data_IF_053939264691
#
_entry.id   IF_053939264691
#
_cell.length_a   1.000
_cell.length_b   1.000
_cell.length_c   1.000
_cell.angle_alpha   90.00
_cell.angle_beta   90.00
_cell.angle_gamma   90.00
#
_symmetry.space_group_name_H-M   'P 1'
#
loop_
_entity.id
_entity.type
_entity.pdbx_description
1 polymer ?
#
# COMPACT_ATOMS: atom_id res chain seq x y z
N UNK A 1 -19.05 8.98 8.20
CA UNK A 1 -17.76 9.29 8.70
C UNK A 1 -16.88 9.45 7.43
N UNK A 2 -16.51 10.88 7.39
CA UNK A 2 -15.50 11.19 6.21
C UNK A 2 -13.88 10.68 6.28
N UNK A 3 -13.65 9.62 5.91
CA UNK A 3 -12.21 9.21 5.97
C UNK A 3 -10.98 9.53 5.43
N UNK A 4 -10.27 10.62 6.10
CA UNK A 4 -9.58 12.01 5.41
C UNK A 4 -8.77 12.23 6.67
N UNK A 5 -7.10 11.69 6.07
CA UNK A 5 -6.35 12.57 6.81
C UNK A 5 -5.56 14.71 6.16
N UNK A 6 -4.41 15.04 6.54
CA UNK A 6 -4.16 15.96 6.18
C UNK A 6 -4.11 15.57 4.60
N UNK A 7 -3.01 14.45 4.20
CA UNK A 7 -2.70 14.34 2.75
C UNK A 7 -3.43 13.45 1.40
N UNK A 8 -3.95 13.19 2.56
CA UNK A 8 -5.49 11.65 1.58
C UNK A 8 -6.78 11.83 2.17
N UNK A 9 -7.54 11.55 1.08
CA UNK A 9 -8.77 11.84 1.48
C UNK A 9 -9.38 9.87 0.71
N UNK A 10 -10.26 9.37 1.16
CA UNK A 10 -10.91 7.50 0.89
C UNK A 10 -12.16 8.46 -0.50
N UNK A 11 -12.31 7.83 -1.63
CA UNK A 11 -13.25 7.77 -2.26
C UNK A 11 -14.00 6.46 -2.26
N UNK A 12 -15.70 6.08 -2.38
CA UNK A 12 -16.18 4.57 -2.36
C UNK A 12 -16.34 4.60 -3.77
N UNK A 13 -17.00 5.85 -4.58
CA UNK A 13 -17.33 5.20 -6.30
C UNK A 13 -16.10 4.87 -7.07
N UNK A 14 -15.74 3.15 -7.14
CA UNK A 14 -14.94 2.98 -7.64
C UNK A 14 -14.85 3.06 -9.52
N UNK A 15 -16.30 3.95 -9.84
CA UNK A 15 -16.56 3.93 -11.22
C UNK A 15 -15.65 4.75 -11.72
N UNK A 16 -14.95 4.68 -13.32
CA UNK A 16 -14.46 6.04 -14.22
C UNK A 16 -14.90 6.17 -15.37
N UNK A 17 -14.09 7.19 -15.99
CA UNK A 17 -15.05 7.62 -17.00
C UNK A 17 -14.26 6.63 -18.30
N UNK A 18 -15.05 5.82 -19.11
CA UNK A 18 -14.09 5.03 -20.12
C UNK A 18 -13.18 5.78 -20.96
N UNK A 19 -11.73 5.37 -21.18
CA UNK A 19 -10.82 5.61 -21.64
C UNK A 19 -10.04 6.95 -21.36
N UNK A 20 -10.60 7.27 -19.43
CA UNK A 20 -9.59 8.14 -19.22
C UNK A 20 -8.31 7.86 -18.54
N UNK A 21 -7.76 8.59 -18.20
CA UNK A 21 -6.40 8.19 -17.35
C UNK A 21 -6.84 7.77 -15.87
N UNK A 22 -7.69 7.93 -15.33
CA UNK A 22 -8.15 7.74 -14.07
C UNK A 22 -8.56 6.03 -14.11
N UNK A 23 -9.50 5.60 -15.16
CA UNK A 23 -9.52 4.17 -15.74
C UNK A 23 -8.44 3.22 -15.74
N UNK A 24 -7.16 4.16 -16.39
CA UNK A 24 -6.00 3.19 -17.02
C UNK A 24 -5.15 3.34 -15.39
N UNK A 25 -5.13 4.17 -14.55
CA UNK A 25 -4.88 3.91 -13.28
C UNK A 25 -5.23 2.67 -12.63
N UNK A 26 -6.55 2.80 -12.30
CA UNK A 26 -7.39 1.85 -11.65
C UNK A 26 -7.14 0.87 -12.42
N UNK A 27 -7.21 0.41 -13.52
CA UNK A 27 -6.85 -1.39 -13.96
C UNK A 27 -5.40 -1.28 -13.29
N UNK A 28 -4.65 -0.60 -13.49
CA UNK A 28 -2.58 -0.83 -13.36
C UNK A 28 -2.88 -1.07 -11.82
N UNK A 29 -3.37 -0.62 -11.09
CA UNK A 29 -3.32 -0.79 -9.55
C UNK A 29 -4.49 -1.98 -9.42
N UNK A 30 -5.67 -2.49 -10.04
CA UNK A 30 -6.13 -3.72 -9.60
C UNK A 30 -5.47 -4.63 -10.09
N UNK A 31 -4.61 -4.24 -11.17
CA UNK A 31 -3.94 -5.88 -11.58
C UNK A 31 -2.68 -6.18 -10.98
N UNK A 32 -2.54 -4.74 -10.60
CA UNK A 32 -1.04 -5.35 -9.56
C UNK A 32 -1.26 -5.52 -8.03
N UNK A 33 -2.74 -4.90 -7.60
CA UNK A 33 -3.22 -5.07 -6.28
C UNK A 33 -3.38 -7.21 -6.27
N UNK A 34 -4.44 -7.86 -7.27
CA UNK A 34 -4.10 -9.45 -7.48
C UNK A 34 -3.56 -10.06 -7.85
N UNK A 35 -2.09 -9.70 -8.09
CA UNK A 35 -0.81 -10.56 -8.19
C UNK A 35 -0.10 -10.37 -7.03
N UNK A 36 -0.62 -9.49 -5.84
CA UNK A 36 0.32 -8.65 -5.04
C UNK A 36 -0.14 -9.28 -3.19
N UNK A 37 -1.58 -9.42 -3.57
CA UNK A 37 -2.66 -10.01 -2.18
C UNK A 37 -3.16 -10.80 -2.60
N UNK A 38 -3.75 -11.39 -1.04
CA UNK A 38 -4.80 -12.28 -0.58
C UNK A 38 -5.85 -12.80 -1.17
N UNK A 39 -6.47 -12.01 -0.61
CA UNK A 39 -7.71 -11.35 -0.86
C UNK A 39 -8.60 -11.10 -2.34
N UNK A 40 -7.98 -10.22 -2.85
CA UNK A 40 -8.19 -9.98 -4.32
C UNK A 40 -8.09 -11.19 -4.92
N UNK A 41 -6.88 -11.96 -4.98
CA UNK A 41 -6.57 -12.57 -6.14
C UNK A 41 -7.49 -14.36 -5.67
N UNK A 42 -8.06 -14.23 -4.76
CA UNK A 42 -8.82 -14.92 -4.21
C UNK A 42 -10.56 -14.93 -4.13
N UNK A 43 -10.79 -13.51 -4.77
CA UNK A 43 -12.35 -13.16 -4.95
C UNK A 43 -13.55 -13.90 -6.12
N UNK A 44 -14.27 -14.07 -5.49
CA UNK A 44 -15.14 -15.04 -5.88
C UNK A 44 -15.43 -14.54 -7.56
N UNK A 45 -15.40 -13.99 -8.02
CA UNK A 45 -15.33 -13.15 -9.08
C UNK A 45 -14.02 -12.21 -10.23
N UNK A 46 -14.27 -12.48 -11.08
CA UNK A 46 -12.68 -11.55 -11.58
C UNK A 46 -13.54 -10.05 -11.64
N UNK A 47 -12.59 -8.78 -11.30
CA UNK A 47 -12.79 -7.73 -11.26
C UNK A 47 -12.83 -7.22 -10.10
N UNK A 48 -12.57 -5.71 -9.87
CA UNK A 48 -12.70 -5.00 -8.80
C UNK A 48 -13.83 -4.65 -8.96
N UNK A 49 -14.75 -3.99 -9.09
CA UNK A 49 -16.56 -4.04 -8.63
C UNK A 49 -16.73 -5.11 -7.85
N UNK A 50 -16.67 -6.64 -8.38
CA UNK A 50 -17.37 -7.66 -7.46
C UNK A 50 -15.91 -7.52 -6.31
N UNK A 51 -15.21 -7.84 -6.41
CA UNK A 51 -14.33 -7.45 -4.68
C UNK A 51 -14.31 -6.69 -4.18
N UNK A 52 -15.07 -5.11 -4.53
CA UNK A 52 -15.08 -4.26 -3.84
C UNK A 52 -16.47 -4.72 -2.90
N UNK A 53 -17.39 -4.86 -3.54
CA UNK A 53 -18.87 -5.34 -2.98
C UNK A 53 -18.51 -6.33 -2.11
N UNK A 54 -17.48 -7.83 -1.79
CA UNK A 54 -17.38 -8.54 -1.04
C UNK A 54 -16.35 -7.84 0.46
N UNK A 55 -15.68 -6.47 -0.18
CA UNK A 55 -15.18 -5.93 0.50
C UNK A 55 -16.15 -5.17 1.84
N UNK A 56 -15.53 -5.13 3.23
CA UNK A 56 -16.58 -4.09 4.22
C UNK A 56 -16.27 -2.92 4.09
N UNK A 57 -14.71 -2.61 3.63
CA UNK A 57 -14.53 -0.99 3.09
C UNK A 57 -13.73 -1.24 2.11
N UNK A 58 -13.68 -0.57 0.83
CA UNK A 58 -12.89 -0.53 -0.31
C UNK A 58 -12.66 0.93 -0.62
N UNK A 59 -11.89 1.51 -0.80
CA UNK A 59 -11.63 3.08 -1.49
C UNK A 59 -10.49 3.41 -2.75
N UNK A 60 -10.92 3.82 -3.39
CA UNK A 60 -9.31 5.07 -3.73
C UNK A 60 -8.97 5.78 -2.86
N UNK A 61 -7.62 5.77 -3.17
CA UNK A 61 -6.85 7.13 -2.01
C UNK A 61 -7.00 7.84 -2.88
N UNK A 62 -7.03 8.87 -2.80
CA UNK A 62 -7.01 10.67 -3.40
C UNK A 62 -6.10 10.94 -2.69
N UNK A 63 -5.37 11.78 -3.55
CA UNK A 63 -4.23 13.02 -2.46
C UNK A 63 -5.14 14.04 -2.38
N UNK A 64 -4.58 14.80 -1.65
CA UNK A 64 -5.31 16.36 -0.88
C UNK A 64 -3.95 17.44 -1.80
N UNK A 65 -4.38 18.11 -3.03
CA UNK A 65 -3.41 19.37 -3.33
C UNK A 65 -2.73 20.08 -2.19
N UNK A 66 -1.03 20.40 -2.49
CA UNK A 66 -0.81 21.18 -1.41
C UNK A 66 -1.58 22.97 -1.55
N UNK A 67 -1.67 23.83 -0.78
CA UNK A 67 -1.56 25.16 -1.02
C UNK A 67 -0.44 25.84 -1.95
N UNK A 68 0.82 25.40 -2.16
CA UNK A 68 1.74 25.91 -2.64
C UNK A 68 1.48 25.57 -4.41
N UNK A 69 0.45 24.08 -4.74
CA UNK A 69 0.71 23.80 -6.00
C UNK A 69 -0.27 24.13 -6.60
N UNK A 70 -1.67 24.63 -5.93
CA UNK A 70 -3.04 25.41 -6.03
C UNK A 70 -2.58 27.11 -6.60
N UNK A 71 -1.31 27.69 -6.13
CA UNK A 71 -1.07 28.82 -6.57
C UNK A 71 -0.39 29.09 -7.51
N UNK A 72 0.01 28.10 -7.91
CA UNK A 72 0.93 27.97 -9.36
C UNK A 72 -0.38 28.15 -10.35
N UNK A 73 -1.30 27.41 -10.26
CA UNK A 73 -2.32 27.19 -11.60
C UNK A 73 -2.99 28.30 -11.63
N UNK A 74 -3.04 29.60 -10.44
CA UNK A 74 -3.52 30.99 -10.44
C UNK A 74 -2.68 32.37 -10.95
N UNK A 75 -1.57 31.81 -11.30
CA UNK A 75 -0.92 32.86 -11.48
C UNK A 75 0.47 32.73 -12.83
N UNK A 76 0.08 33.00 -14.28
CA UNK A 76 1.09 33.84 -15.01
C UNK A 76 -0.26 34.44 -16.40
N UNK A 77 -0.90 35.63 -15.53
CA UNK A 77 -1.21 36.61 -16.06
C UNK A 77 -0.77 38.13 -15.34
N UNK A 78 0.37 38.25 -15.89
CA UNK A 78 0.87 39.23 -15.51
C UNK A 78 0.90 40.16 -17.01
N UNK A 79 0.08 40.99 -16.96
CA UNK A 79 -0.37 42.05 -17.99
C UNK A 79 0.84 43.16 -18.35
N UNK A 80 1.67 42.79 -19.43
CA UNK A 80 2.95 43.64 -19.55
C UNK A 80 2.60 44.32 -20.38
N UNK A 81 1.94 45.95 -19.42
CA UNK A 81 1.94 46.89 -19.58
C UNK A 81 3.05 47.56 -19.24
N UNK A 82 3.99 47.93 -20.44
CA UNK A 82 5.23 48.43 -20.42
C UNK A 82 4.85 50.65 -20.64
N UNK A 83 5.05 51.41 -20.34
CA UNK A 83 5.73 52.11 -20.50
C UNK A 83 7.27 52.88 -19.78
N UNK A 84 8.28 52.92 -20.63
CA UNK A 84 9.50 54.14 -20.87
C UNK A 84 10.65 53.35 -21.73
N UNK A 85 10.38 53.39 -23.03
CA UNK A 85 11.43 54.30 -23.48
C UNK A 85 12.96 54.74 -22.92
N UNK A 86 13.76 53.74 -23.25
CA UNK A 86 15.10 53.91 -23.08
C UNK A 86 16.67 53.51 -23.93
N UNK A 87 17.00 54.39 -25.31
CA UNK A 87 17.59 53.54 -26.15
C UNK A 87 19.01 52.60 -25.85
N UNK A 88 18.94 52.06 -26.52
CA UNK A 88 20.86 51.32 -27.18
C UNK A 88 20.54 49.85 -27.73
N UNK A 89 20.47 50.17 -29.16
CA UNK A 89 21.31 49.26 -30.57
C UNK A 89 21.33 47.90 -30.34
N UNK A 90 21.20 47.06 -31.37
CA UNK A 90 21.16 45.67 -31.21
C UNK A 90 22.21 44.76 -31.53
N UNK A 91 22.77 43.82 -30.95
CA UNK A 91 23.49 42.62 -31.24
C UNK A 91 22.80 41.28 -31.40
N UNK A 92 22.81 40.59 -32.70
CA UNK A 92 22.57 39.77 -33.28
C UNK A 92 22.99 38.64 -32.80
N UNK A 93 22.58 37.96 -31.82
CA UNK A 93 23.44 36.53 -32.04
C UNK A 93 22.52 35.50 -32.16
N UNK A 94 23.29 34.52 -32.99
CA UNK A 94 22.31 33.50 -33.88
C UNK A 94 21.82 32.71 -32.77
N UNK A 95 20.77 32.59 -32.24
CA UNK A 95 20.49 31.32 -31.59
C UNK A 95 20.04 30.30 -32.03
N UNK A 96 20.93 29.11 -32.25
CA UNK A 96 20.47 27.50 -32.79
C UNK A 96 19.55 26.78 -32.17
N UNK A 97 18.54 26.64 -33.04
CA UNK A 97 17.44 26.29 -32.68
C UNK A 97 17.92 25.12 -32.10
N UNK A 98 17.50 24.40 -30.84
CA UNK A 98 17.53 23.00 -30.60
C UNK A 98 16.56 22.53 -30.93
N UNK A 99 16.10 20.94 -30.76
CA UNK A 99 14.68 20.58 -31.61
C UNK A 99 13.72 20.51 -30.41
N UNK A 100 12.67 21.25 -31.07
CA UNK A 100 11.14 21.43 -30.66
C UNK A 100 11.19 20.48 -29.41
N UNK A 101 11.05 21.18 -28.42
CA UNK A 101 10.49 20.03 -27.42
C UNK A 101 8.89 20.41 -27.22
N UNK A 102 8.51 18.79 -27.19
CA UNK A 102 7.10 18.64 -27.72
C UNK A 102 6.57 18.87 -26.12
N UNK A 103 5.04 19.48 -26.55
CA UNK A 103 4.24 20.07 -25.64
C UNK A 103 4.07 19.14 -24.36
N UNK A 104 4.54 19.01 -23.28
CA UNK A 104 4.33 17.84 -21.82
C UNK A 104 2.57 18.07 -21.62
N UNK A 105 1.98 17.12 -22.36
CA UNK A 105 0.64 17.19 -21.47
C UNK A 105 0.32 17.19 -20.02
N UNK A 106 0.29 18.42 -19.66
CA UNK A 106 0.14 18.76 -18.20
C UNK A 106 -1.70 18.27 -18.30
N UNK A 107 -2.05 16.95 -17.97
CA UNK A 107 -2.70 16.68 -17.34
C UNK A 107 -2.45 16.34 -16.15
N UNK A 108 -2.90 17.08 -14.82
CA UNK A 108 -2.59 16.97 -13.57
C UNK A 108 -2.83 15.85 -13.48
N UNK A 109 -1.19 15.34 -12.45
CA UNK A 109 -1.09 13.97 -12.14
C UNK A 109 -2.48 13.71 -11.35
N UNK A 110 -2.83 12.52 -11.73
CA UNK A 110 -4.46 12.06 -11.42
C UNK A 110 -3.99 12.25 -9.65
N UNK A 111 -5.80 12.72 -8.63
CA UNK A 111 -5.00 12.70 -7.41
C UNK A 111 -5.79 11.20 -7.09
N UNK A 112 -5.63 10.09 -7.99
CA UNK A 112 -6.45 8.89 -7.50
C UNK A 112 -4.68 8.17 -7.86
N UNK A 113 -4.24 8.34 -6.26
CA UNK A 113 -2.48 7.18 -5.81
C UNK A 113 -3.06 5.62 -5.51
N UNK A 114 -3.92 4.98 -5.31
CA UNK A 114 -3.64 3.66 -4.72
C UNK A 114 -5.31 3.34 -4.26
N UNK A 115 -5.35 2.21 -3.99
CA UNK A 115 -6.55 1.94 -3.37
C UNK A 115 -6.06 0.77 -2.27
N UNK A 116 -7.22 0.59 -1.16
CA UNK A 116 -7.49 0.17 0.33
C UNK A 116 -8.74 -0.76 0.64
N UNK A 117 -8.34 -1.67 1.07
CA UNK A 117 -9.72 -2.48 1.52
C UNK A 117 -9.82 -3.02 2.77
N UNK A 118 -11.09 -3.37 3.29
CA UNK A 118 -10.59 -4.17 4.83
C UNK A 118 -11.78 -5.08 4.43
N UNK A 119 -11.53 -5.89 4.31
CA UNK A 119 -12.37 -8.23 4.19
C UNK A 119 -12.58 -8.90 5.54
N UNK A 120 -13.53 -9.33 5.41
CA UNK A 120 -14.28 -10.17 6.43
C UNK A 120 -14.34 -11.25 5.71
N UNK A 121 -14.28 -12.36 5.10
CA UNK A 121 -15.07 -13.85 4.80
C UNK A 121 -16.02 -14.27 6.42
N UNK A 122 -17.44 -14.79 6.06
CA UNK A 122 -17.69 -15.51 6.96
C UNK A 122 -17.07 -15.98 8.60
N UNK A 123 -16.39 -16.43 8.44
CA UNK A 123 -15.78 -17.10 9.52
C UNK A 123 -14.54 -16.13 10.00
N UNK A 124 -14.08 -15.26 9.26
CA UNK A 124 -13.44 -13.78 10.38
C UNK A 124 -14.64 -13.07 10.42
N UNK A 125 -15.60 -12.90 10.11
CA UNK A 125 -16.75 -12.06 11.07
C UNK A 125 -16.74 -12.69 12.02
N UNK A 126 -17.48 -14.07 12.20
CA UNK A 126 -17.57 -14.71 13.01
C UNK A 126 -17.26 -14.44 14.46
N UNK A 127 -15.71 -14.67 14.06
CA UNK A 127 -14.45 -14.29 14.99
C UNK A 127 -14.06 -13.30 15.71
N UNK A 128 -14.49 -11.88 15.08
CA UNK A 128 -14.45 -10.68 15.25
C UNK A 128 -13.01 -10.27 14.23
N UNK A 129 -12.52 -10.88 12.94
CA UNK A 129 -11.63 -10.46 12.55
C UNK A 129 -11.67 -10.20 11.70
N UNK A 130 -10.62 -9.22 10.79
CA UNK A 130 -10.63 -8.87 9.16
C UNK A 130 -9.35 -8.71 8.27
N UNK A 131 -9.07 -8.26 7.48
CA UNK A 131 -8.17 -8.60 6.62
C UNK A 131 -8.00 -7.18 6.28
N UNK A 132 -6.80 -6.59 6.16
CA UNK A 132 -6.87 -4.93 5.32
C UNK A 132 -5.65 -5.10 4.47
N UNK A 133 -5.75 -4.51 3.22
CA UNK A 133 -4.57 -4.80 2.55
C UNK A 133 -4.78 -3.48 1.95
N UNK A 134 -3.56 -3.06 1.10
CA UNK A 134 -3.26 -1.78 0.13
C UNK A 134 -2.30 -1.55 -0.79
N UNK A 135 -2.34 -0.80 -1.77
CA UNK A 135 -1.64 -0.72 -2.88
C UNK A 135 -1.34 1.14 -2.81
N UNK A 136 -0.43 1.12 -3.62
CA UNK A 136 -0.07 2.89 -3.40
C UNK A 136 0.40 2.89 -4.61
N UNK A 137 0.30 3.36 -6.21
CA UNK A 137 0.63 3.78 -7.28
C UNK A 137 2.19 4.06 -7.69
N UNK A 138 3.25 3.90 -7.87
CA UNK A 138 4.59 3.55 -7.82
C UNK A 138 5.27 4.82 -7.59
N UNK A 139 4.98 5.61 -8.77
CA UNK A 139 5.28 7.37 -8.08
C UNK A 139 4.96 8.02 -7.21
N UNK A 140 3.81 7.31 -6.64
CA UNK A 140 3.71 8.05 -5.26
C UNK A 140 3.97 7.34 -3.94
N UNK A 141 4.67 6.45 -3.84
CA UNK A 141 5.32 5.90 -2.75
C UNK A 141 6.36 6.19 -2.18
N UNK A 142 6.66 6.23 -1.10
CA UNK A 142 7.82 6.92 -0.23
C UNK A 142 7.52 8.38 0.22
N UNK A 143 6.11 8.75 0.13
CA UNK A 143 5.49 10.18 0.43
C UNK A 143 4.68 10.12 2.07
N UNK A 144 4.52 8.15 2.25
CA UNK A 144 3.96 8.37 4.07
C UNK A 144 2.34 8.13 3.55
N UNK A 145 2.00 7.79 2.57
CA UNK A 145 0.39 7.91 1.99
C UNK A 145 -0.05 6.51 2.24
N UNK A 146 0.28 5.66 2.42
CA UNK A 146 0.20 4.32 2.81
C UNK A 146 0.07 3.73 3.91
N UNK A 147 0.96 4.62 4.73
CA UNK A 147 0.34 4.44 6.51
C UNK A 147 -0.10 5.40 6.54
N UNK A 148 -0.84 6.43 6.04
CA UNK A 148 -2.05 7.54 6.30
C UNK A 148 -3.08 6.26 6.10
N UNK A 149 -2.95 5.72 5.04
CA UNK A 149 -4.22 4.98 4.30
C UNK A 149 -5.02 4.05 5.49
N UNK A 150 -3.38 3.28 5.53
CA UNK A 150 -3.87 1.80 6.95
C UNK A 150 -4.18 2.55 8.21
N UNK A 151 -3.77 3.49 8.67
CA UNK A 151 -4.34 4.06 9.81
C UNK A 151 -5.78 4.31 9.53
N UNK A 152 -6.21 4.87 8.90
CA UNK A 152 -7.74 5.31 8.59
C UNK A 152 -8.62 3.82 8.47
N UNK A 153 -8.22 2.91 7.71
CA UNK A 153 -8.83 1.86 7.99
C UNK A 153 -8.47 1.04 8.90
N UNK A 154 -7.89 1.35 9.45
CA UNK A 154 -7.62 1.03 10.63
C UNK A 154 -8.33 1.55 11.92
N UNK A 155 -8.84 2.42 11.73
CA UNK A 155 -9.50 3.11 12.85
C UNK A 155 -10.74 3.07 12.65
N UNK A 156 -10.98 2.83 11.48
CA UNK A 156 -12.75 1.98 11.13
C UNK A 156 -12.49 1.22 11.41
N UNK A 157 -12.06 0.01 11.21
CA UNK A 157 -12.00 -1.05 11.31
C UNK A 157 -12.24 -1.63 13.13
N UNK A 158 -11.34 -0.98 14.12
CA UNK A 158 -11.50 -0.99 15.27
C UNK A 158 -12.98 0.11 16.33
N UNK A 159 -12.92 1.32 15.52
CA UNK A 159 -13.40 2.10 16.54
C UNK A 159 -15.12 1.78 16.19
N UNK A 160 -15.18 1.96 14.38
CA UNK A 160 -16.83 1.75 13.95
C UNK A 160 -17.35 0.23 13.69
N UNK A 161 -16.31 -0.75 13.33
CA UNK A 161 -16.91 -1.86 13.52
C UNK A 161 -16.75 -3.15 14.60
N UNK A 162 -15.74 -2.30 15.35
CA UNK A 162 -15.29 -3.06 16.78
C UNK A 162 -14.79 -4.43 16.84
N UNK A 163 -14.19 -4.72 15.46
CA UNK A 163 -13.19 -5.68 15.17
C UNK A 163 -12.54 -6.17 16.16
N UNK A 164 -11.92 -6.86 16.90
CA UNK A 164 -11.22 -7.38 18.00
C UNK A 164 -9.55 -7.40 17.43
N UNK A 165 -9.59 -7.64 15.88
CA UNK A 165 -8.35 -8.22 15.50
C UNK A 165 -8.71 -7.88 13.83
N UNK A 166 -7.41 -7.17 13.69
CA UNK A 166 -7.24 -6.86 11.78
C UNK A 166 -5.86 -7.33 11.98
N UNK A 167 -5.56 -7.97 10.60
CA UNK A 167 -4.55 -8.83 10.03
C UNK A 167 -3.92 -8.16 8.67
N UNK A 168 -3.15 -8.47 8.14
CA UNK A 168 -2.28 -8.10 6.95
C UNK A 168 -1.66 -9.65 6.46
N UNK A 169 -2.32 -10.13 5.44
CA UNK A 169 -1.01 -11.70 4.71
C UNK A 169 -0.55 -10.96 3.89
N UNK A 170 0.94 -10.98 3.77
CA UNK A 170 2.09 -10.55 2.57
C UNK A 170 2.12 -11.77 1.91
N UNK A 171 2.19 -11.50 0.43
CA UNK A 171 3.25 -12.36 -0.21
C UNK A 171 4.54 -12.18 -0.43
N UNK A 172 5.13 -13.13 -0.86
CA UNK A 172 6.76 -13.18 -1.05
C UNK A 172 6.80 -12.42 -2.42
N UNK A 173 6.96 -11.16 -2.36
CA UNK A 173 7.45 -10.44 -3.32
C UNK A 173 8.89 -9.57 -3.17
N UNK A 174 9.13 -8.91 -4.44
CA UNK A 174 10.15 -8.39 -4.06
C UNK A 174 10.12 -7.10 -2.83
N UNK A 175 9.04 -6.64 -3.12
CA UNK A 175 8.60 -5.35 -1.99
C UNK A 175 8.27 -5.80 -0.77
N UNK A 176 8.43 -6.86 0.17
CA UNK A 176 7.96 -7.53 1.09
C UNK A 176 8.30 -6.86 2.01
N UNK A 177 9.51 -6.82 2.53
CA UNK A 177 10.48 -6.42 3.84
C UNK A 177 9.65 -4.71 3.57
N UNK A 178 9.51 -4.33 2.56
CA UNK A 178 8.77 -2.79 3.00
C UNK A 178 7.39 -2.83 3.26
N UNK A 179 6.92 -4.03 3.01
CA UNK A 179 5.38 -3.85 3.21
C UNK A 179 5.11 -4.32 4.78
N UNK A 180 6.23 -5.43 4.97
CA UNK A 180 6.61 -5.43 6.34
C UNK A 180 6.72 -4.59 8.00
N UNK A 181 7.67 -3.63 7.12
CA UNK A 181 8.37 -2.17 7.86
C UNK A 181 7.25 -1.48 7.99
N UNK A 182 5.82 -1.51 6.84
CA UNK A 182 4.75 -0.41 7.30
C UNK A 182 3.98 -0.77 8.06
N UNK A 183 3.65 -2.25 8.28
CA UNK A 183 2.96 -3.04 9.14
C UNK A 183 3.70 -3.14 10.90
N UNK A 184 4.78 -3.41 10.66
CA UNK A 184 5.19 -3.43 12.03
C UNK A 184 5.55 -1.83 12.69
N UNK A 185 5.58 -0.85 11.49
CA UNK A 185 5.77 0.42 12.40
C UNK A 185 4.07 1.11 12.46
N UNK A 186 3.43 0.51 12.46
CA UNK A 186 2.12 0.80 12.98
C UNK A 186 1.90 -0.10 13.90
N UNK A 187 2.68 -0.95 14.15
CA UNK A 187 2.07 -1.38 15.96
C UNK A 187 1.49 -3.23 15.62
N UNK A 188 2.02 -3.33 14.12
CA UNK A 188 1.16 -5.00 13.76
C UNK A 188 2.12 -6.05 14.58
N UNK A 189 2.40 -6.82 15.15
CA UNK A 189 3.02 -7.86 15.42
C UNK A 189 2.87 -9.21 14.38
N UNK A 190 4.29 -10.03 13.91
CA UNK A 190 4.24 -10.87 13.52
C UNK A 190 3.98 -12.41 14.12
N UNK A 191 2.97 -12.97 13.01
CA UNK A 191 2.74 -14.14 13.81
C UNK A 191 2.81 -15.60 13.26
N UNK A 192 3.43 -15.40 11.70
CA UNK A 192 4.28 -16.69 11.13
C UNK A 192 4.31 -16.29 9.60
N UNK A 193 4.72 -17.44 9.07
CA UNK A 193 4.76 -17.73 7.02
C UNK A 193 4.08 -18.92 7.13
N UNK A 194 3.00 -18.60 6.37
CA UNK A 194 2.56 -20.34 6.02
C UNK A 194 2.90 -20.51 5.14
N UNK A 195 4.13 -21.69 4.68
CA UNK A 195 4.34 -21.91 3.85
C UNK A 195 3.85 -22.46 2.11
N UNK A 196 4.07 -21.94 1.18
CA UNK A 196 2.99 -22.53 -0.06
C UNK A 196 1.70 -22.54 0.27
N UNK A 197 1.10 -21.48 0.93
CA UNK A 197 -0.34 -21.44 0.87
C UNK A 197 -1.34 -20.93 0.15
N UNK A 198 -0.85 -20.10 -0.56
CA UNK A 198 -1.98 -19.71 -2.16
C UNK A 198 -1.00 -19.89 -3.40
N UNK A 199 -2.26 -20.97 -4.38
CA UNK A 199 -2.05 -20.74 -5.54
C UNK A 199 -2.21 -19.65 -6.34
N UNK A 200 -0.79 -18.90 -7.27
CA UNK A 200 -1.06 -18.29 -8.42
C UNK A 200 -1.33 -18.12 -9.51
N UNK A 201 -2.09 -18.31 -10.45
CA UNK A 201 -2.42 -18.71 -11.89
C UNK A 201 -1.23 -17.46 -12.81
N UNK A 202 -0.70 -18.41 -13.62
CA UNK A 202 0.15 -17.68 -14.36
C UNK A 202 -0.46 -17.23 -15.92
N UNK A 203 -1.38 -17.55 -15.98
CA UNK A 203 -2.74 -17.64 -17.11
C UNK A 203 -3.04 -18.92 -17.59
N UNK A 204 -3.39 -18.88 -18.88
CA UNK A 204 -4.65 -20.23 -19.35
C UNK A 204 -2.97 -20.61 -19.88
N UNK A 205 -2.92 -21.72 -19.70
CA UNK A 205 -1.99 -23.00 -20.19
C UNK A 205 -0.98 -22.44 -19.56
N UNK A 206 0.04 -21.73 -19.05
CA UNK A 206 0.73 -21.63 -17.51
C UNK A 206 0.82 -22.11 -16.57
N UNK A 207 1.87 -22.75 -15.86
CA UNK A 207 1.84 -23.63 -14.58
C UNK A 207 2.01 -22.02 -13.66
N UNK A 208 1.51 -22.29 -13.04
CA UNK A 208 0.81 -20.84 -11.65
C UNK A 208 2.60 -22.01 -10.84
N UNK A 209 2.29 -20.34 -9.57
CA UNK A 209 3.30 -20.82 -8.55
C UNK A 209 2.69 -20.66 -7.08
N UNK A 210 3.01 -21.79 -6.40
CA UNK A 210 2.79 -21.52 -5.15
C UNK A 210 3.68 -20.27 -4.31
N UNK A 211 2.97 -19.56 -3.45
CA UNK A 211 3.18 -18.65 -2.53
C UNK A 211 3.35 -18.55 -1.45
N UNK A 212 4.60 -18.77 -0.26
CA UNK A 212 4.44 -18.11 0.88
C UNK A 212 3.95 -16.91 1.47
N UNK A 213 3.02 -17.09 2.79
CA UNK A 213 1.95 -15.53 2.59
C UNK A 213 2.65 -15.84 4.07
N UNK A 214 3.35 -14.42 4.78
CA UNK A 214 3.52 -13.97 6.32
C UNK A 214 2.18 -13.19 6.44
N UNK A 215 2.05 -13.30 7.92
CA UNK A 215 1.09 -12.77 8.58
C UNK A 215 1.76 -11.78 9.43
N UNK A 216 0.74 -10.61 9.58
CA UNK A 216 0.88 -9.62 10.77
C UNK A 216 -0.75 -9.22 11.10
N UNK A 217 -0.87 -9.22 12.52
CA UNK A 217 -1.74 -8.64 13.15
C UNK A 217 -1.92 -7.76 14.15
N UNK A 218 -2.72 -7.12 14.17
CA UNK A 218 -3.10 -5.93 15.52
C UNK A 218 -4.58 -6.39 15.98
N UNK A 219 -4.42 -6.04 17.77
CA UNK A 219 -5.45 -6.66 18.59
C UNK A 219 -6.47 -5.48 18.87
N UNK A 220 -7.46 -4.87 19.17
CA UNK A 220 -8.15 -3.71 19.51
C UNK A 220 -7.15 -3.38 20.61
N UNK A 221 -6.67 -4.39 21.83
CA UNK A 221 -5.57 -3.59 22.80
C UNK A 221 -4.54 -3.15 22.21
N UNK A 222 -3.90 -3.31 21.18
CA UNK A 222 -2.40 -2.98 21.05
C UNK A 222 -3.42 -1.30 20.10
N UNK A 223 -4.27 -1.32 19.81
CA UNK A 223 -5.31 0.03 18.91
C UNK A 223 -4.77 0.96 20.15
N UNK A 224 -5.98 0.61 21.32
CA UNK A 224 -6.21 1.28 22.84
C UNK A 224 -4.59 1.76 23.24
N UNK A 225 -3.90 1.00 23.15
CA UNK A 225 -2.73 1.68 24.01
C UNK A 225 -2.13 2.35 23.32
N UNK A 226 -1.97 2.09 22.24
CA UNK A 226 -1.04 2.89 21.04
C UNK A 226 -1.72 4.15 21.15
N UNK A 227 -2.95 4.21 21.15
CA UNK A 227 -3.41 5.74 21.38
C UNK A 227 -3.39 6.75 22.35
N UNK A 228 -3.17 5.80 23.70
CA UNK A 228 -2.83 6.85 24.55
C UNK A 228 -0.89 6.96 25.05
N UNK A 229 -0.66 6.01 24.56
CA UNK A 229 0.72 6.17 24.45
C UNK A 229 1.18 7.34 23.49
N UNK A 230 0.20 7.72 22.73
CA UNK A 230 0.87 9.05 21.45
C UNK A 230 0.25 10.24 22.68
N UNK A 231 -0.90 10.48 23.08
CA UNK A 231 -1.37 11.18 24.31
C UNK A 231 -0.43 11.58 25.16
N UNK A 232 -0.12 10.82 25.82
CA UNK A 232 0.65 10.88 27.20
C UNK A 232 1.71 11.71 26.86
N UNK A 233 2.28 12.16 25.44
CA UNK A 233 3.02 13.47 25.28
C UNK A 233 4.99 13.02 25.88
N UNK A 234 5.10 12.06 26.00
CA UNK A 234 6.56 11.41 26.49
C UNK A 234 6.74 10.79 24.55
N UNK A 235 7.65 11.87 24.03
CA UNK A 235 7.92 11.69 23.16
C UNK A 235 8.57 10.18 22.87
N UNK A 236 7.95 8.62 22.31
CA UNK A 236 8.26 7.67 22.33
C UNK A 236 9.71 7.47 21.63
N UNK A 237 11.10 7.77 22.04
CA UNK A 237 12.18 7.46 21.13
C UNK A 237 11.93 6.30 19.90
N UNK A 238 11.91 6.65 19.03
CA UNK A 238 11.88 6.05 17.87
C UNK A 238 11.98 4.38 18.31
N UNK A 239 11.34 3.42 18.25
CA UNK A 239 11.42 2.35 19.68
C UNK A 239 12.85 1.69 18.73
N UNK A 240 14.20 1.70 19.38
CA UNK A 240 15.05 1.71 19.28
C UNK A 240 15.31 -0.20 18.60
N UNK A 241 15.38 -0.44 17.28
CA UNK A 241 15.34 -1.62 16.68
C UNK A 241 14.31 -2.03 17.05
N UNK A 242 13.02 -2.23 16.63
CA UNK A 242 12.20 -3.20 17.49
C UNK A 242 12.47 -4.49 17.50
N UNK A 243 12.13 -5.10 18.50
CA UNK A 243 12.52 -6.31 18.88
C UNK A 243 12.09 -7.24 17.74
N UNK A 244 11.42 -7.17 17.01
CA UNK A 244 10.70 -7.68 15.40
C UNK A 244 11.75 -7.25 14.34
N UNK A 245 12.83 -6.06 14.51
CA UNK A 245 13.37 -5.74 13.26
C UNK A 245 14.60 -6.38 13.40
N UNK A 246 15.29 -6.64 15.21
CA UNK A 246 16.17 -7.99 14.94
C UNK A 246 15.76 -9.12 14.67
N UNK A 247 14.30 -9.69 15.02
CA UNK A 247 13.72 -10.84 14.64
C UNK A 247 13.89 -11.44 13.45
N UNK A 248 13.18 -10.48 12.42
CA UNK A 248 12.99 -10.80 11.16
C UNK A 248 14.46 -10.76 10.52
N UNK A 249 15.56 -10.04 10.92
CA UNK A 249 16.76 -10.22 10.56
C UNK A 249 17.52 -11.19 10.71
N UNK A 250 17.23 -11.60 12.02
CA UNK A 250 17.96 -13.03 12.40
C UNK A 250 17.07 -14.40 12.06
N UNK A 251 15.89 -14.42 11.37
CA UNK A 251 14.83 -15.48 10.47
C UNK A 251 15.20 -15.40 8.83
N UNK A 252 15.80 -14.38 8.02
CA UNK A 252 16.22 -14.04 7.34
C UNK A 252 18.12 -14.55 6.76
N UNK A 253 18.60 -14.51 8.07
CA UNK A 253 20.19 -15.52 8.17
C UNK A 253 19.67 -16.36 8.47
N UNK A 254 18.48 -17.00 9.59
CA UNK A 254 18.58 -18.39 9.45
C UNK A 254 18.33 -19.40 7.98
N UNK A 255 17.47 -18.73 7.56
CA UNK A 255 16.75 -19.57 6.43
C UNK A 255 17.53 -19.24 5.46
N UNK A 256 18.78 -18.39 4.99
CA UNK A 256 19.66 -18.61 4.27
C UNK A 256 20.74 -19.04 4.67
N UNK A 257 20.76 -20.00 5.95
CA UNK A 257 21.53 -20.84 6.45
C UNK A 257 21.20 -22.00 6.11
N UNK A 258 20.11 -22.26 6.34
CA UNK A 258 19.21 -23.92 6.12
C UNK A 258 18.91 -23.97 4.26
N UNK A 259 19.36 -22.71 3.49
CA UNK A 259 18.82 -23.25 2.40
C UNK A 259 20.73 -23.81 1.79
N UNK A 260 21.50 -22.84 2.40
CA UNK A 260 22.91 -23.63 2.27
C UNK A 260 23.03 -24.78 2.81
N UNK A 261 22.58 -25.27 3.32
CA UNK A 261 22.82 -26.35 4.61
C UNK A 261 22.31 -27.28 3.75
N UNK A 262 21.33 -26.95 3.07
CA UNK A 262 20.62 -28.42 2.14
C UNK A 262 20.27 -28.85 1.25
N UNK A 263 21.16 -27.19 0.57
CA UNK A 263 21.92 -27.66 -0.54
C UNK A 263 22.90 -28.25 -0.50
N UNK A 264 23.81 -28.33 0.57
CA UNK A 264 25.08 -29.30 0.59
C UNK A 264 24.87 -31.20 1.42
N UNK A 265 23.84 -31.07 2.10
CA UNK A 265 23.41 -32.24 3.13
C UNK A 265 22.12 -33.05 2.47
N UNK A 266 21.42 -32.45 1.51
CA UNK A 266 20.04 -32.50 0.90
C UNK A 266 18.79 -32.48 2.10
N UNK A 267 17.60 -33.09 1.98
CA UNK A 267 16.79 -32.53 2.38
C UNK A 267 16.00 -33.53 4.13
N UNK A 268 16.32 -32.94 4.92
CA UNK A 268 15.77 -33.34 6.67
C UNK A 268 14.86 -34.17 6.41
N UNK A 269 15.03 -35.69 6.77
CA UNK A 269 14.02 -36.49 7.17
C UNK A 269 13.45 -36.30 8.80
N UNK A 270 11.91 -36.03 8.87
CA UNK A 270 11.46 -35.14 10.39
C UNK A 270 11.48 -36.66 11.06
N UNK A 271 11.18 -36.89 12.05
CA UNK A 271 11.17 -38.01 13.57
C UNK A 271 9.75 -37.84 13.98
N UNK A 272 8.71 -38.39 13.90
CA UNK A 272 7.53 -38.23 14.93
C UNK A 272 7.78 -38.35 16.16
N UNK A 273 6.57 -37.14 16.65
CA UNK A 273 5.88 -37.66 17.68
C UNK A 273 5.37 -36.29 18.16
N UNK A 274 3.97 -36.55 17.99
CA UNK A 274 3.50 -36.22 19.44
C UNK A 274 1.28 -36.45 18.50
N UNK A 275 0.94 -36.89 20.16
CA UNK A 275 -0.57 -37.23 20.84
C UNK A 275 -1.36 -36.35 19.78
N UNK A 276 -2.54 -36.78 19.40
CA UNK A 276 -3.71 -36.47 18.92
C UNK A 276 -4.02 -34.50 19.34
N UNK A 277 -3.97 -33.52 18.50
CA UNK A 277 -4.80 -32.58 19.09
C UNK A 277 -6.25 -32.96 17.71
N UNK A 278 -7.02 -32.50 18.69
CA UNK A 278 -8.53 -32.70 18.03
C UNK A 278 -8.64 -31.36 17.38
#
# INVERSE_FOLDING_TARGET
MELKTDNIYFVYDISAEPYSAEERIREDLWKTLMHNAVEPGQASAPGLGFFADECLLFAKILRKPKLSELRRDQGDEEDDEDPRMGSQTPRIRARTHGPLSTPHNSNPPSSHIGLVYVYAGPANTQSGEANVGIIIHPDMQHHGYAREAVELALRWAFEELKFHRVQAAIFDTPCKDRVLRLFAGLGFSHEGTRRRAVYQPNGEGVVGMWRDVTYLAMLDTDWVLRGAVRENGKGAKQPAMTLWDEMFARHAREREQLLKWEEKHGRIRRSASTETLR
#
